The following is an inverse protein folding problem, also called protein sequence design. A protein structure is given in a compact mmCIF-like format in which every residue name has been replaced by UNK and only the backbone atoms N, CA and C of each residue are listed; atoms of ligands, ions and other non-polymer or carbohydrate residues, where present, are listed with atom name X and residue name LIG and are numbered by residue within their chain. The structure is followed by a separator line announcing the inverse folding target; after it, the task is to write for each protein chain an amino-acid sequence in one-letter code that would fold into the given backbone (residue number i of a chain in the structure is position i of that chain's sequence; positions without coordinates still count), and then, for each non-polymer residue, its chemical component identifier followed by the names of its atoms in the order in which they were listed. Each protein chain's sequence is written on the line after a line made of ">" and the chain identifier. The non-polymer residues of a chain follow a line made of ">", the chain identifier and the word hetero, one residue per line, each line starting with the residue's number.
data_IF_455580889173
#
_entry.id   IF_455580889173
#
_cell.length_a   1.000
_cell.length_b   1.000
_cell.length_c   1.000
_cell.angle_alpha   90.00
_cell.angle_beta   90.00
_cell.angle_gamma   90.00
#
_symmetry.space_group_name_H-M   'P 1'
#
loop_
_entity.id
_entity.type
_entity.pdbx_description
1 polymer ?
#
# COMPACT_ATOMS: atom_id res chain seq x y z
N UNK A 1 19.65 -26.32 -31.33
CA UNK A 1 21.05 -25.53 -31.37
C UNK A 1 20.78 -24.18 -31.50
N UNK A 2 19.96 -23.28 -30.84
CA UNK A 2 20.97 -22.92 -29.80
C UNK A 2 22.24 -22.01 -29.86
N UNK A 3 21.53 -20.75 -28.71
CA UNK A 3 22.50 -19.73 -28.73
C UNK A 3 22.92 -18.41 -29.10
N UNK A 4 21.69 -17.43 -28.53
CA UNK A 4 22.47 -16.17 -28.51
C UNK A 4 21.42 -15.36 -27.60
N UNK A 5 22.34 -14.89 -26.32
CA UNK A 5 21.92 -14.34 -25.38
C UNK A 5 21.30 -12.80 -25.23
N UNK A 6 20.70 -12.63 -24.85
CA UNK A 6 19.58 -11.14 -24.68
C UNK A 6 21.21 -10.07 -24.60
N UNK A 7 20.58 -8.86 -25.72
CA UNK A 7 21.16 -8.01 -25.47
C UNK A 7 20.80 -6.92 -24.58
N UNK A 8 21.91 -6.91 -23.56
CA UNK A 8 21.49 -5.90 -22.14
C UNK A 8 21.59 -4.31 -22.94
N UNK A 9 20.51 -3.62 -23.53
CA UNK A 9 20.42 -2.05 -23.74
C UNK A 9 20.25 -0.92 -22.51
N UNK A 10 21.52 -1.06 -22.51
CA UNK A 10 21.83 0.64 -21.60
C UNK A 10 21.29 1.81 -22.42
N UNK A 11 19.89 2.34 -21.97
CA UNK A 11 19.16 3.30 -22.63
C UNK A 11 20.03 4.55 -21.88
N UNK A 12 20.75 5.42 -22.79
CA UNK A 12 21.51 6.77 -22.49
C UNK A 12 20.51 7.60 -21.96
N UNK A 13 21.29 8.19 -21.13
CA UNK A 13 20.44 9.15 -19.76
C UNK A 13 19.65 10.24 -20.14
N UNK A 14 19.88 10.84 -21.67
CA UNK A 14 19.39 11.94 -22.30
C UNK A 14 17.79 12.10 -22.32
N UNK A 15 16.94 11.10 -22.07
CA UNK A 15 15.51 11.56 -22.41
C UNK A 15 15.37 12.03 -21.36
N UNK A 16 15.45 12.19 -19.94
CA UNK A 16 15.26 12.46 -18.89
C UNK A 16 15.58 13.38 -18.31
N UNK A 17 15.68 14.49 -19.15
CA UNK A 17 15.52 16.12 -19.05
C UNK A 17 15.28 16.51 -18.91
N UNK A 18 13.87 16.37 -19.08
CA UNK A 18 12.23 17.65 -19.07
C UNK A 18 11.58 17.25 -17.40
N UNK A 19 11.23 16.06 -17.07
CA UNK A 19 10.70 16.14 -15.77
C UNK A 19 11.20 15.40 -14.53
N UNK A 20 11.27 16.66 -13.70
CA UNK A 20 11.82 16.40 -12.26
C UNK A 20 11.16 15.11 -11.49
N UNK A 21 11.96 14.02 -12.16
CA UNK A 21 11.29 12.73 -11.15
C UNK A 21 12.89 12.00 -10.49
N UNK A 22 13.07 12.85 -9.26
CA UNK A 22 14.05 11.30 -8.68
C UNK A 22 12.99 10.98 -7.88
N UNK A 23 13.68 9.45 -8.25
CA UNK A 23 13.81 8.25 -6.87
C UNK A 23 13.86 7.06 -8.13
N UNK A 24 15.01 6.52 -7.69
CA UNK A 24 15.54 5.30 -8.58
C UNK A 24 14.76 4.11 -8.01
N UNK A 25 14.04 2.89 -8.89
CA UNK A 25 13.94 1.87 -8.45
C UNK A 25 14.07 1.37 -9.56
N UNK A 26 15.04 0.17 -10.31
CA UNK A 26 14.97 -0.15 -11.17
C UNK A 26 14.47 -0.91 -11.71
N UNK A 27 13.80 -1.40 -12.98
CA UNK A 27 12.21 -1.88 -13.37
C UNK A 27 13.01 -3.15 -14.33
N UNK A 28 12.52 -4.09 -14.16
CA UNK A 28 11.86 -5.29 -14.91
C UNK A 28 10.84 -5.84 -15.14
N UNK A 29 10.79 -5.29 -16.55
CA UNK A 29 9.46 -5.28 -17.27
C UNK A 29 9.65 -6.88 -18.33
N UNK A 30 8.69 -7.31 -18.54
CA UNK A 30 7.96 -8.49 -19.90
C UNK A 30 7.13 -7.47 -20.42
N UNK A 31 7.91 -7.49 -21.80
CA UNK A 31 7.78 -5.84 -22.58
C UNK A 31 6.87 -7.20 -23.68
N UNK A 32 5.18 -7.44 -23.34
CA UNK A 32 3.90 -7.79 -23.73
C UNK A 32 3.11 -6.71 -23.81
N UNK A 33 3.06 -5.95 -23.19
CA UNK A 33 1.66 -4.93 -22.71
C UNK A 33 2.07 -3.30 -22.93
N UNK A 34 1.85 -2.94 -24.19
CA UNK A 34 1.60 -1.85 -24.96
C UNK A 34 0.72 -0.93 -24.41
N UNK A 35 0.81 0.01 -23.46
CA UNK A 35 -0.20 0.75 -22.83
C UNK A 35 -0.09 1.52 -21.46
N UNK A 36 -0.56 2.85 -21.40
CA UNK A 36 -0.60 3.03 -19.70
C UNK A 36 -1.40 2.44 -18.67
N UNK A 37 -2.26 1.39 -19.37
CA UNK A 37 -2.35 0.38 -18.37
C UNK A 37 -1.55 -0.63 -17.80
N UNK A 38 -0.60 -1.00 -18.24
CA UNK A 38 0.79 -1.76 -18.25
C UNK A 38 1.33 -1.09 -16.91
N UNK A 39 1.57 0.28 -16.81
CA UNK A 39 2.33 1.06 -15.89
C UNK A 39 1.60 1.19 -14.69
N UNK A 40 0.13 1.02 -14.84
CA UNK A 40 -0.51 1.61 -13.43
C UNK A 40 -0.57 0.11 -12.99
N UNK A 41 -0.98 -1.09 -13.47
CA UNK A 41 -1.16 -2.58 -13.15
C UNK A 41 0.20 -2.66 -11.88
N UNK A 42 1.63 -2.58 -13.15
CA UNK A 42 2.88 -3.09 -12.14
C UNK A 42 3.12 -1.84 -10.72
N UNK A 43 2.53 -0.72 -11.49
CA UNK A 43 2.97 0.42 -9.71
C UNK A 43 2.32 -0.25 -9.10
N UNK A 44 1.29 -1.07 -8.95
CA UNK A 44 0.27 -1.40 -7.86
C UNK A 44 0.64 -2.82 -7.60
N UNK A 45 0.78 -3.77 -8.40
CA UNK A 45 1.61 -5.08 -7.98
C UNK A 45 2.40 -5.04 -7.36
N UNK A 46 4.15 -3.24 -7.58
CA UNK A 46 4.82 -3.14 -7.01
C UNK A 46 4.67 -2.53 -5.76
N UNK A 47 3.63 -2.73 -5.27
CA UNK A 47 3.59 -1.67 -3.24
C UNK A 47 4.65 -3.17 -2.67
N UNK A 48 5.48 -2.22 -2.25
CA UNK A 48 6.37 -2.91 -1.44
C UNK A 48 5.95 -3.66 -0.44
N UNK A 49 6.15 -4.97 -0.04
CA UNK A 49 5.42 -6.17 1.16
C UNK A 49 5.84 -5.35 2.76
N UNK A 50 5.99 -3.78 2.19
CA UNK A 50 6.25 -3.69 3.98
C UNK A 50 5.22 -4.01 4.59
N UNK A 51 5.46 -3.90 5.88
CA UNK A 51 4.16 -4.17 7.10
C UNK A 51 5.11 -3.59 8.42
N UNK A 52 4.01 -2.77 8.55
CA UNK A 52 4.25 -1.91 9.72
C UNK A 52 3.84 -2.83 10.86
N UNK A 53 4.53 -3.22 12.23
CA UNK A 53 3.88 -3.80 13.01
C UNK A 53 3.95 -2.99 14.42
N UNK A 54 3.11 -2.93 14.83
CA UNK A 54 2.82 -2.35 16.06
C UNK A 54 2.63 -3.05 17.35
N UNK A 55 3.12 -2.66 18.36
CA UNK A 55 3.29 -4.07 19.61
C UNK A 55 2.65 -3.06 20.60
N UNK A 56 1.28 -3.04 21.01
CA UNK A 56 0.95 -2.34 21.97
C UNK A 56 1.31 -2.56 23.24
N UNK A 57 1.91 -1.34 23.82
CA UNK A 57 2.48 -1.22 25.74
C UNK A 57 1.15 -1.12 26.85
N UNK A 58 1.27 -1.96 28.05
CA UNK A 58 0.32 -1.68 28.83
C UNK A 58 0.50 -0.06 28.99
N UNK A 59 1.25 0.83 28.81
CA UNK A 59 0.66 2.19 29.02
C UNK A 59 0.28 3.56 27.92
N UNK A 60 -0.37 2.40 26.55
CA UNK A 60 -0.64 2.94 25.62
C UNK A 60 0.03 3.33 24.62
N UNK A 61 1.06 2.88 24.51
CA UNK A 61 2.11 3.19 23.73
C UNK A 61 2.35 2.45 22.54
N UNK A 62 3.22 1.97 21.19
CA UNK A 62 3.58 1.23 20.76
C UNK A 62 5.28 1.06 20.40
N UNK A 63 5.67 -0.23 20.74
CA UNK A 63 7.16 -0.38 19.95
C UNK A 63 6.45 -1.11 18.63
N UNK A 64 6.98 -0.33 17.36
CA UNK A 64 6.94 -0.12 16.30
C UNK A 64 8.44 -1.29 15.54
N UNK A 65 8.11 -2.01 14.49
CA UNK A 65 9.03 -2.57 13.89
C UNK A 65 8.65 -2.57 12.39
N UNK A 66 9.45 -3.51 11.66
CA UNK A 66 9.04 -2.84 9.78
C UNK A 66 9.28 -4.26 9.23
N UNK A 67 8.40 -5.10 8.45
CA UNK A 67 8.80 -6.64 7.76
C UNK A 67 8.77 -5.66 6.55
N UNK A 68 9.73 -6.66 5.23
CA UNK A 68 10.25 -6.26 4.21
C UNK A 68 9.24 -6.75 3.42
N UNK A 69 8.89 -8.11 3.74
CA UNK A 69 8.36 -9.35 3.08
C UNK A 69 6.74 -9.73 3.00
N UNK A 70 6.02 -8.65 3.90
CA UNK A 70 4.72 -9.02 4.61
C UNK A 70 4.97 -9.64 5.84
N UNK A 71 3.72 -10.02 6.84
CA UNK A 71 3.66 -10.84 7.83
C UNK A 71 2.93 -12.12 7.19
N UNK A 72 3.54 -13.03 7.64
CA UNK A 72 2.22 -14.22 7.07
C UNK A 72 1.96 -15.42 8.81
N UNK A 73 2.79 -14.75 9.52
CA UNK A 73 2.70 -16.08 10.52
C UNK A 73 3.56 -15.17 12.03
N UNK A 74 4.09 -15.11 12.30
CA UNK A 74 4.63 -14.52 13.31
C UNK A 74 5.38 -12.90 13.21
N UNK A 75 4.55 -12.01 13.40
CA UNK A 75 5.19 -10.74 12.93
C UNK A 75 6.22 -10.02 13.52
N UNK A 76 5.99 -10.58 15.27
CA UNK A 76 7.60 -10.13 15.66
C UNK A 76 8.88 -10.84 14.94
N UNK A 77 8.89 -12.12 15.01
CA UNK A 77 9.95 -12.57 14.25
C UNK A 77 10.46 -12.41 12.88
N UNK A 78 9.35 -11.87 12.04
CA UNK A 78 9.74 -11.57 10.53
C UNK A 78 9.90 -10.24 10.64
N UNK A 79 9.74 -9.56 11.29
CA UNK A 79 9.93 -8.00 11.32
C UNK A 79 11.25 -7.35 12.35
N UNK A 80 12.10 -6.28 12.26
CA UNK A 80 13.07 -5.83 12.76
C UNK A 80 12.39 -4.55 13.42
N UNK A 81 13.23 -4.54 14.83
CA UNK A 81 12.60 -3.38 15.31
C UNK A 81 12.91 -1.84 14.47
N UNK A 82 11.99 -0.87 14.86
CA UNK A 82 11.90 0.74 14.04
C UNK A 82 11.68 1.49 15.14
N UNK A 83 11.02 1.47 15.94
CA UNK A 83 11.10 2.52 17.15
C UNK A 83 10.37 1.97 18.65
N UNK A 84 10.76 2.48 19.99
CA UNK A 84 10.06 2.40 20.87
C UNK A 84 9.20 3.26 20.91
N UNK A 85 7.79 3.02 22.25
CA UNK A 85 7.44 4.14 22.95
C UNK A 85 6.28 5.44 21.76
N UNK A 86 6.06 4.57 20.74
CA UNK A 86 5.18 5.36 19.67
C UNK A 86 3.99 5.86 20.11
N UNK A 87 3.80 7.12 19.95
CA UNK A 87 1.97 7.52 19.84
C UNK A 87 1.12 6.75 18.72
N UNK A 88 -0.31 6.69 19.46
CA UNK A 88 -0.90 6.35 18.13
C UNK A 88 -0.91 7.35 16.97
N UNK A 89 -1.05 8.15 17.35
CA UNK A 89 -0.57 9.51 15.59
C UNK A 89 0.53 9.13 15.22
N UNK A 90 1.94 8.76 16.43
CA UNK A 90 2.96 8.65 15.55
C UNK A 90 2.96 7.14 14.56
N UNK A 91 2.26 6.43 15.41
CA UNK A 91 2.12 4.96 14.83
C UNK A 91 1.79 5.17 12.93
N UNK A 92 0.07 6.25 13.09
CA UNK A 92 -0.27 6.41 11.60
C UNK A 92 0.45 7.02 10.95
N UNK A 93 0.78 8.12 11.20
CA UNK A 93 1.78 9.09 10.53
C UNK A 93 3.19 8.48 10.00
N UNK A 94 3.21 7.56 10.34
CA UNK A 94 4.74 6.57 9.56
C UNK A 94 4.07 5.68 8.78
N UNK A 95 2.79 5.34 8.23
CA UNK A 95 2.46 4.71 7.21
C UNK A 95 1.89 5.88 6.19
N UNK A 96 2.53 5.14 4.69
CA UNK A 96 2.65 5.73 3.54
C UNK A 96 1.83 4.70 2.33
N UNK A 97 1.42 5.32 1.32
CA UNK A 97 1.62 4.24 0.08
C UNK A 97 3.01 3.40 -0.21
N UNK A 98 3.57 3.01 0.41
CA UNK A 98 4.87 2.01 0.30
C UNK A 98 4.32 1.03 1.79
N UNK A 99 3.65 1.38 2.43
CA UNK A 99 3.25 0.24 3.83
C UNK A 99 2.24 -0.64 2.48
N UNK A 100 1.79 -1.67 2.88
CA UNK A 100 0.99 -2.42 2.72
C UNK A 100 -0.14 -2.54 3.60
N UNK A 101 0.67 -3.09 4.68
CA UNK A 101 -0.34 -3.35 5.67
C UNK A 101 0.11 -2.96 7.32
N UNK A 102 -0.66 -2.79 7.81
CA UNK A 102 -0.37 -2.52 9.35
C UNK A 102 -0.94 -3.81 10.22
N UNK A 103 -0.11 -4.30 11.25
CA UNK A 103 -0.82 -5.74 11.78
C UNK A 103 -0.06 -4.31 13.38
N UNK A 104 -1.42 -4.95 14.43
CA UNK A 104 -1.01 -4.53 15.62
C UNK A 104 -1.51 -5.54 16.37
N UNK A 105 -0.31 -5.40 17.64
CA UNK A 105 -0.58 -6.74 18.62
C UNK A 105 -0.77 -5.99 20.12
N UNK A 106 -2.10 -6.16 20.45
CA UNK A 106 -2.22 -5.82 21.62
C UNK A 106 -3.51 -7.10 22.40
N UNK A 107 -2.50 -8.21 22.26
CA UNK A 107 -3.43 -8.96 22.96
C UNK A 107 -4.00 -10.16 22.06
N UNK A 108 -4.19 -9.23 21.12
CA UNK A 108 -5.10 -10.10 19.50
C UNK A 108 -3.82 -9.60 18.63
N UNK A 109 -4.36 -10.25 17.58
CA UNK A 109 -3.46 -10.04 15.80
C UNK A 109 -4.69 -8.87 15.35
N UNK A 110 -4.39 -8.15 15.07
CA UNK A 110 -5.11 -7.49 14.35
C UNK A 110 -4.39 -6.75 12.85
N UNK A 111 -4.88 -7.13 11.23
CA UNK A 111 -4.55 -6.89 10.30
C UNK A 111 -5.29 -5.78 9.72
N UNK A 112 -4.72 -4.70 9.07
CA UNK A 112 -4.84 -3.56 8.33
C UNK A 112 -4.56 -4.18 7.03
N UNK A 113 -5.24 -3.56 6.11
CA UNK A 113 -5.00 -3.54 4.60
C UNK A 113 -4.27 -1.78 4.39
N UNK A 114 -3.67 -1.46 3.68
CA UNK A 114 -3.40 -0.03 3.24
C UNK A 114 -3.51 0.21 2.25
N UNK A 115 -4.91 1.32 1.78
CA UNK A 115 -5.61 0.86 0.96
C UNK A 115 -5.61 2.38 0.26
N UNK A 116 -4.63 2.42 -0.66
CA UNK A 116 -4.84 3.99 -1.15
C UNK A 116 -5.91 4.51 -1.68
N UNK A 117 -6.09 5.53 -1.63
CA UNK A 117 -7.74 5.79 -2.35
C UNK A 117 -7.97 7.01 -3.35
N UNK A 118 -6.17 7.63 -3.63
CA UNK A 118 -6.70 8.87 -4.69
C UNK A 118 -6.13 7.57 -5.80
N UNK A 119 -7.11 7.84 -7.02
CA UNK A 119 -6.57 6.96 -8.54
C UNK A 119 -5.82 7.38 -9.44
N UNK A 120 -5.88 8.35 -9.57
CA UNK A 120 -4.67 9.93 -9.95
C UNK A 120 -3.43 9.34 -9.45
N UNK A 121 -2.73 8.87 -8.45
CA UNK A 121 -1.73 8.32 -7.70
C UNK A 121 -0.94 9.70 -7.64
N UNK A 122 -1.58 10.87 -6.82
CA UNK A 122 -0.65 12.08 -6.83
C UNK A 122 -0.56 12.55 -5.34
N UNK A 123 -2.06 12.30 -4.49
CA UNK A 123 -1.54 12.28 -3.43
C UNK A 123 -1.28 11.05 -2.19
N UNK A 124 -0.16 10.76 -1.90
CA UNK A 124 0.55 9.71 -1.20
C UNK A 124 0.21 8.95 0.09
N UNK A 125 -0.60 10.15 0.41
CA UNK A 125 -0.80 10.06 1.74
C UNK A 125 -2.67 9.57 1.67
N UNK A 126 -3.07 9.90 0.99
CA UNK A 126 -4.58 9.44 0.59
C UNK A 126 -5.21 8.20 0.66
N UNK A 127 -4.57 7.52 1.92
CA UNK A 127 -4.71 6.11 2.52
C UNK A 127 -6.28 6.05 3.01
N UNK A 128 -6.19 4.67 3.42
CA UNK A 128 -7.33 4.39 4.31
C UNK A 128 -7.08 2.60 5.31
N UNK A 129 -7.16 2.52 5.79
CA UNK A 129 -6.81 1.25 6.44
C UNK A 129 -7.85 0.43 6.71
N UNK A 130 -7.78 -0.27 5.96
CA UNK A 130 -9.29 -1.55 6.07
C UNK A 130 -8.80 -3.32 7.04
N UNK A 131 -9.55 -3.14 7.98
CA UNK A 131 -9.76 -4.04 9.02
C UNK A 131 -9.99 -5.39 7.66
N UNK A 132 -9.35 -6.42 7.85
CA UNK A 132 -9.65 -8.16 7.05
C UNK A 132 -9.01 -8.99 8.24
N UNK A 133 -9.79 -10.00 7.86
CA UNK A 133 -9.03 -11.13 8.86
C UNK A 133 -8.28 -12.42 7.45
N UNK A 134 -8.30 -12.03 6.13
CA UNK A 134 -7.87 -12.60 4.84
C UNK A 134 -6.87 -11.64 4.11
N UNK A 135 -5.66 -10.83 4.12
CA UNK A 135 -5.11 -9.55 3.46
C UNK A 135 -4.90 -10.24 2.22
N UNK A 136 -4.72 -11.47 1.93
CA UNK A 136 -4.10 -11.62 0.56
C UNK A 136 -5.70 -11.98 -0.19
N UNK A 137 -7.05 -12.22 0.05
CA UNK A 137 -7.67 -12.41 -0.85
C UNK A 137 -8.65 -11.04 -0.76
N UNK A 138 -8.35 -10.15 0.46
CA UNK A 138 -8.51 -8.58 0.62
C UNK A 138 -7.89 -7.84 -0.69
N UNK A 139 -6.73 -8.09 -0.80
CA UNK A 139 -5.74 -7.62 -1.82
C UNK A 139 -6.01 -7.57 -3.68
N UNK A 140 -6.17 -8.88 -3.70
CA UNK A 140 -6.33 -9.17 -4.61
C UNK A 140 -7.80 -8.82 -5.42
N UNK A 141 -8.67 -8.56 -4.31
CA UNK A 141 -10.33 -7.35 -4.84
C UNK A 141 -9.89 -6.32 -4.76
N UNK A 142 -8.91 -5.53 -4.05
CA UNK A 142 -8.69 -4.20 -3.94
C UNK A 142 -7.60 -3.54 -5.13
N UNK A 143 -6.86 -4.66 -5.88
CA UNK A 143 -6.80 -4.38 -7.08
C UNK A 143 -7.44 -4.12 -8.38
N UNK A 144 -7.94 -5.11 -8.10
CA UNK A 144 -9.04 -5.28 -9.38
C UNK A 144 -10.37 -4.39 -9.31
N UNK A 145 -10.70 -3.66 -8.23
CA UNK A 145 -11.54 -2.53 -7.49
C UNK A 145 -11.22 -1.27 -8.65
N UNK A 146 -9.90 -0.94 -8.15
CA UNK A 146 -9.43 -0.32 -8.08
C UNK A 146 -8.94 0.49 -9.73
N UNK A 147 -8.51 -0.95 -10.10
CA UNK A 147 -7.81 -0.75 -11.70
C UNK A 147 -9.49 -0.52 -12.41
N UNK A 148 -10.43 -1.65 -11.67
CA UNK A 148 -12.04 -0.45 -12.36
C UNK A 148 -12.71 0.76 -11.98
N UNK A 149 -11.80 1.72 -11.41
CA UNK A 149 -11.76 3.10 -10.93
C UNK A 149 -10.84 3.58 -11.59
N UNK A 150 -9.83 3.27 -12.05
CA UNK A 150 -8.65 3.57 -13.42
C UNK A 150 -9.71 3.75 -14.41
N UNK A 151 -10.09 2.53 -15.11
CA UNK A 151 -10.90 2.51 -16.66
C UNK A 151 -12.11 3.85 -16.10
N UNK A 152 -12.97 3.50 -15.12
CA UNK A 152 -14.11 5.02 -14.90
C UNK A 152 -13.41 6.27 -15.00
N UNK A 153 -12.08 6.50 -14.49
CA UNK A 153 -11.70 7.85 -14.86
C UNK A 153 -11.41 8.70 -16.35
N UNK A 154 -10.57 7.00 -17.31
CA UNK A 154 -10.44 7.30 -18.62
C UNK A 154 -11.73 7.55 -19.61
N UNK A 155 -12.46 7.58 -18.90
CA UNK A 155 -14.02 7.49 -19.44
C UNK A 155 -14.65 9.33 -19.18
N UNK A 156 -14.68 9.90 -20.40
CA UNK A 156 -15.18 11.37 -20.29
C UNK A 156 -16.21 11.54 -19.38
N UNK A 157 -15.92 13.15 -18.35
CA UNK A 157 -16.83 13.11 -17.52
C UNK A 157 -16.68 12.85 -16.03
N UNK A 158 -16.08 11.46 -15.76
CA UNK A 158 -15.96 11.31 -14.54
C UNK A 158 -15.13 11.96 -13.33
N UNK A 159 -15.33 12.56 -12.17
CA UNK A 159 -15.31 13.48 -11.16
C UNK A 159 -14.32 12.67 -10.48
N UNK A 160 -12.56 12.79 -10.14
CA UNK A 160 -11.92 12.06 -9.70
C UNK A 160 -12.42 12.07 -7.87
N UNK A 161 -13.09 12.96 -7.36
CA UNK A 161 -13.84 12.46 -5.86
C UNK A 161 -15.01 12.06 -5.78
N UNK A 162 -15.40 11.78 -7.08
CA UNK A 162 -16.94 10.30 -6.87
C UNK A 162 -16.07 9.63 -7.10
N UNK A 163 -15.20 9.39 -7.70
CA UNK A 163 -14.25 7.70 -7.67
C UNK A 163 -13.59 7.67 -6.60
N UNK A 164 -13.20 8.47 -5.92
CA UNK A 164 -12.28 8.08 -4.45
C UNK A 164 -13.58 7.84 -3.55
N UNK A 165 -15.08 8.74 -3.42
CA UNK A 165 -15.97 8.33 -2.60
C UNK A 165 -16.33 7.02 -2.81
N UNK A 166 -16.85 6.54 -4.45
CA UNK A 166 -17.15 4.47 -4.59
C UNK A 166 -15.70 4.25 -4.33
N UNK A 167 -14.66 3.98 -3.93
CA UNK A 167 -13.59 3.49 -3.27
C UNK A 167 -13.57 3.33 -1.62
N UNK A 168 -14.11 4.38 -1.48
CA UNK A 168 -13.98 4.56 0.37
C UNK A 168 -15.39 3.59 0.68
N UNK A 169 -16.40 4.04 -0.45
CA UNK A 169 -17.52 3.16 0.01
C UNK A 169 -17.48 1.52 0.13
N UNK A 170 -16.74 1.43 -1.26
CA UNK A 170 -16.38 0.00 -1.27
C UNK A 170 -15.70 -1.00 0.14
N UNK A 171 -14.50 -0.15 0.17
CA UNK A 171 -14.19 -0.64 1.31
C UNK A 171 -15.06 -0.53 2.44
N UNK A 172 -15.79 0.31 2.69
CA UNK A 172 -17.17 -0.05 4.00
C UNK A 172 -17.45 -0.90 4.05
N UNK A 173 -17.94 -1.76 2.69
CA UNK A 173 -19.17 -2.61 2.57
C UNK A 173 -18.10 -4.01 2.94
N UNK A 174 -16.54 -4.04 2.56
CA UNK A 174 -16.21 -5.34 2.35
C UNK A 174 -15.00 -5.33 3.68
N UNK A 175 -14.58 -4.41 4.22
CA UNK A 175 -13.68 -4.84 5.39
C UNK A 175 -14.55 -4.76 6.75
N UNK A 176 -14.05 -5.03 7.86
CA UNK A 176 -14.67 -5.31 8.93
C UNK A 176 -14.44 -3.89 10.08
N UNK A 177 -13.79 -2.80 9.67
CA UNK A 177 -13.28 -1.53 9.51
C UNK A 177 -12.28 -0.50 8.84
N UNK A 178 -13.07 0.48 8.81
CA UNK A 178 -12.21 1.21 7.73
C UNK A 178 -11.81 2.66 8.23
N UNK A 179 -10.53 2.91 9.02
CA UNK A 179 -9.97 4.16 9.44
C UNK A 179 -9.30 4.77 8.42
N UNK A 180 -9.23 6.16 8.65
CA UNK A 180 -8.72 7.66 7.41
C UNK A 180 -7.62 7.52 8.53
N UNK A 181 -6.16 8.51 7.48
CA UNK A 181 -4.59 8.72 8.21
C UNK A 181 -5.24 9.62 9.08
N UNK A 182 -6.11 10.33 9.52
CA UNK A 182 -6.18 11.34 10.33
C UNK A 182 -7.16 10.71 11.74
N UNK A 183 -7.48 9.18 11.87
CA UNK A 183 -8.40 8.45 13.17
C UNK A 183 -7.36 7.51 13.68
N UNK A 184 -6.56 8.01 14.21
CA UNK A 184 -5.87 7.29 15.31
C UNK A 184 -7.05 6.44 16.27
N UNK A 185 -7.85 6.24 16.37
CA UNK A 185 -8.78 5.91 17.71
C UNK A 185 -8.50 4.31 18.15
N UNK A 186 -8.57 3.82 16.67
CA UNK A 186 -8.46 2.05 16.53
C UNK A 186 -7.53 1.67 17.35
N UNK A 187 -6.56 2.36 17.50
CA UNK A 187 -4.99 2.29 17.85
C UNK A 187 -5.13 2.46 19.71
N UNK A 188 -6.42 2.49 20.16
CA UNK A 188 -6.46 3.00 21.25
C UNK A 188 -6.72 1.67 22.30
N UNK A 189 -7.65 0.33 21.51
CA UNK A 189 -8.10 -0.71 21.51
C UNK A 189 -9.51 -0.65 22.81
N UNK A 190 -9.91 -1.55 22.45
CA UNK A 190 -11.52 -1.69 22.85
C UNK A 190 -10.99 -2.12 24.15
N UNK A 191 -10.50 -1.60 25.59
CA UNK A 191 -9.85 -2.27 26.61
C UNK A 191 -11.48 -2.82 27.47
#
# INVERSE_FOLDING_TARGET
>A
MDGNFGEFGIIPCDYLASRRVRCGLAFKYDHAATGTHARSHARWSLMGRRTLVAVARPDGRYDCRLAHWGVDADPIAQSRPLGNDWTPPAVLAAIDATHEQLVVLDGSVRTYAVCWLDPTLSAIDDIALARTADPESFRQWWVDRKDAACRALDSEGCDPAAVRRALLASLRNRASSVHCPDDASFLRGDR
#
